data_IF_626350972005
#
_entry.id   IF_626350972005
#
_cell.length_a   1.000
_cell.length_b   1.000
_cell.length_c   1.000
_cell.angle_alpha   90.00
_cell.angle_beta   90.00
_cell.angle_gamma   90.00
#
_symmetry.space_group_name_H-M   'P 1'
#
loop_
_entity.id
_entity.type
_entity.pdbx_description
1 polymer ?
#
# COMPACT_ATOMS: atom_id res chain seq x y z
N UNK A 1 -74.60 -78.45 15.44
CA UNK A 1 -73.24 -78.02 15.58
C UNK A 1 -72.66 -77.70 14.03
N UNK A 2 -73.43 -76.90 12.96
CA UNK A 2 -72.23 -77.30 11.27
C UNK A 2 -71.18 -76.21 11.50
N UNK A 3 -70.05 -77.45 11.17
CA UNK A 3 -69.11 -76.73 10.86
C UNK A 3 -68.98 -76.31 9.34
N UNK A 4 -68.71 -75.43 8.90
CA UNK A 4 -69.05 -74.48 7.46
C UNK A 4 -67.05 -74.72 7.06
N UNK A 5 -66.89 -75.97 6.40
CA UNK A 5 -65.29 -76.05 6.38
C UNK A 5 -65.52 -74.72 4.50
N UNK A 6 -64.51 -74.37 4.83
CA UNK A 6 -64.64 -73.20 3.73
C UNK A 6 -63.11 -73.42 3.20
N UNK A 7 -63.42 -74.45 1.80
CA UNK A 7 -62.35 -74.47 1.23
C UNK A 7 -62.13 -73.08 0.64
N UNK A 8 -61.12 -72.93 1.17
CA UNK A 8 -60.50 -71.92 0.12
C UNK A 8 -59.61 -72.28 -0.85
N UNK A 9 -60.01 -72.05 -2.23
CA UNK A 9 -59.99 -72.60 -3.48
C UNK A 9 -58.04 -72.16 -3.83
N UNK A 10 -56.92 -73.03 -3.98
CA UNK A 10 -56.02 -72.54 -4.56
C UNK A 10 -55.93 -71.26 -5.26
N UNK A 11 -56.19 -71.28 -5.97
CA UNK A 11 -56.39 -70.24 -7.31
C UNK A 11 -56.56 -68.64 -6.61
N UNK A 12 -57.80 -68.31 -5.32
CA UNK A 12 -57.91 -67.46 -4.87
C UNK A 12 -56.96 -66.96 -3.99
N UNK A 13 -56.22 -67.85 -2.87
CA UNK A 13 -54.68 -67.84 -2.31
C UNK A 13 -53.39 -67.14 -3.45
N UNK A 14 -53.81 -67.68 -4.55
CA UNK A 14 -52.30 -67.17 -5.20
C UNK A 14 -52.65 -65.74 -5.79
N UNK A 15 -54.23 -65.82 -6.33
CA UNK A 15 -54.49 -64.35 -6.51
C UNK A 15 -54.08 -62.80 -5.61
N UNK A 16 -54.55 -63.55 -4.26
CA UNK A 16 -54.03 -62.87 -3.07
C UNK A 16 -52.41 -62.32 -3.08
N UNK A 17 -51.80 -63.50 -2.79
CA UNK A 17 -50.33 -63.29 -2.94
C UNK A 17 -50.29 -62.69 -4.02
N UNK A 18 -50.36 -62.48 -5.39
CA UNK A 18 -50.34 -61.76 -6.36
C UNK A 18 -50.65 -60.00 -5.70
N UNK A 19 -51.84 -59.51 -5.47
CA UNK A 19 -52.32 -58.51 -4.92
C UNK A 19 -51.15 -58.16 -3.69
N UNK A 20 -51.04 -58.92 -3.25
CA UNK A 20 -50.09 -58.31 -1.98
C UNK A 20 -48.35 -58.10 -2.60
N UNK A 21 -47.86 -58.97 -3.61
CA UNK A 21 -46.78 -58.37 -4.26
C UNK A 21 -46.66 -57.28 -5.20
N UNK A 22 -47.61 -56.69 -5.50
CA UNK A 22 -47.92 -55.75 -6.24
C UNK A 22 -48.28 -54.27 -5.41
N UNK A 23 -48.91 -54.81 -4.43
CA UNK A 23 -49.69 -53.43 -3.00
C UNK A 23 -48.19 -53.46 -2.50
N UNK A 24 -46.76 -54.53 -2.11
CA UNK A 24 -45.53 -54.37 -1.63
C UNK A 24 -44.89 -53.32 -2.16
N UNK A 25 -44.87 -53.63 -3.74
CA UNK A 25 -44.27 -52.98 -5.07
C UNK A 25 -44.44 -52.03 -4.91
N UNK A 26 -45.79 -51.25 -5.24
CA UNK A 26 -45.98 -50.17 -5.31
C UNK A 26 -45.92 -48.90 -3.66
N UNK A 27 -46.27 -49.84 -2.46
CA UNK A 27 -45.22 -49.26 -1.21
C UNK A 27 -44.10 -48.91 -1.55
N UNK A 28 -42.76 -49.50 -2.13
CA UNK A 28 -41.77 -49.57 -2.05
C UNK A 28 -41.43 -48.76 -2.92
N UNK A 29 -41.90 -47.87 -4.22
CA UNK A 29 -41.89 -47.46 -5.06
C UNK A 29 -42.45 -45.79 -4.59
N UNK A 30 -43.79 -45.85 -3.92
CA UNK A 30 -43.80 -44.37 -3.31
C UNK A 30 -43.37 -44.11 -1.95
N UNK A 31 -42.47 -44.86 -1.40
CA UNK A 31 -41.63 -44.90 0.15
C UNK A 31 -39.97 -44.38 -0.72
N UNK A 32 -39.74 -45.00 -1.89
CA UNK A 32 -38.50 -44.67 -2.47
C UNK A 32 -38.43 -43.14 -3.54
N UNK A 33 -39.84 -42.80 -3.98
CA UNK A 33 -40.28 -41.64 -4.60
C UNK A 33 -39.99 -40.51 -3.30
N UNK A 34 -40.89 -40.65 -2.09
CA UNK A 34 -41.00 -40.05 -1.41
C UNK A 34 -39.63 -39.39 -0.69
N UNK A 35 -38.98 -40.06 -0.21
CA UNK A 35 -37.24 -40.40 0.13
C UNK A 35 -36.65 -39.63 -0.97
N UNK A 36 -36.84 -39.42 -1.85
CA UNK A 36 -36.22 -38.90 -2.93
C UNK A 36 -36.63 -37.55 -2.91
N UNK A 37 -37.81 -37.29 -3.31
CA UNK A 37 -38.56 -36.22 -2.98
C UNK A 37 -38.11 -35.10 -1.53
N UNK A 38 -37.81 -35.81 -0.63
CA UNK A 38 -37.40 -35.30 1.03
C UNK A 38 -36.16 -34.99 0.31
N UNK A 39 -35.29 -35.73 0.27
CA UNK A 39 -33.35 -35.37 -0.34
C UNK A 39 -33.95 -34.27 -1.26
N UNK A 40 -34.69 -34.26 -2.60
CA UNK A 40 -34.29 -32.86 -3.46
C UNK A 40 -34.96 -31.64 -2.85
N UNK A 41 -36.06 -31.64 -1.98
CA UNK A 41 -36.35 -30.14 -1.14
C UNK A 41 -35.25 -29.92 -0.03
N UNK A 42 -34.91 -30.87 0.65
CA UNK A 42 -34.10 -30.74 1.76
C UNK A 42 -32.96 -30.13 0.97
N UNK A 43 -32.32 -30.58 -0.35
CA UNK A 43 -31.00 -30.02 -0.89
C UNK A 43 -31.31 -28.54 -1.48
N UNK A 44 -32.65 -28.42 -1.65
CA UNK A 44 -33.12 -26.88 -1.87
C UNK A 44 -32.92 -25.91 -1.14
N UNK A 45 -33.76 -26.38 -0.10
CA UNK A 45 -33.79 -25.55 1.28
C UNK A 45 -31.88 -25.18 1.69
N UNK A 46 -31.05 -25.71 1.79
CA UNK A 46 -29.59 -26.09 1.70
C UNK A 46 -28.92 -24.76 0.78
N UNK A 47 -29.61 -25.03 -0.48
CA UNK A 47 -28.88 -24.20 -1.17
C UNK A 47 -29.57 -22.92 -1.60
N UNK A 48 -31.06 -22.65 -0.93
CA UNK A 48 -31.16 -21.08 -0.93
C UNK A 48 -31.13 -20.63 0.34
N UNK A 49 -30.95 -21.47 1.39
CA UNK A 49 -30.41 -20.65 2.69
C UNK A 49 -29.16 -21.01 3.61
N UNK A 50 -28.49 -21.76 3.29
CA UNK A 50 -27.02 -21.82 3.57
C UNK A 50 -26.04 -21.46 2.67
N UNK A 51 -26.19 -21.32 1.48
CA UNK A 51 -25.30 -20.71 0.24
C UNK A 51 -25.17 -19.49 -0.45
N UNK A 52 -26.34 -18.32 0.55
CA UNK A 52 -26.41 -16.70 -0.15
C UNK A 52 -25.94 -16.31 1.53
N UNK A 53 -25.24 -15.32 0.89
CA UNK A 53 -24.85 -14.03 1.62
C UNK A 53 -26.25 -12.93 2.31
N UNK A 54 -26.71 -13.09 3.33
CA UNK A 54 -28.02 -12.62 3.67
C UNK A 54 -27.76 -10.53 3.36
N UNK A 55 -27.06 -10.58 3.35
CA UNK A 55 -26.77 -8.73 3.20
C UNK A 55 -26.97 -8.85 1.66
N UNK A 56 -25.61 -9.06 0.86
CA UNK A 56 -25.76 -8.92 -0.61
C UNK A 56 -26.95 -9.57 -1.45
N UNK A 57 -27.66 -10.79 -0.65
CA UNK A 57 -28.39 -11.59 -1.97
C UNK A 57 -27.87 -13.02 -3.11
N UNK A 58 -26.51 -12.61 -2.83
CA UNK A 58 -26.01 -13.51 -3.83
C UNK A 58 -24.93 -14.99 -3.02
N UNK A 59 -24.59 -15.39 -4.26
CA UNK A 59 -23.56 -16.63 -3.57
C UNK A 59 -22.90 -16.31 -2.22
N UNK A 60 -22.69 -16.84 -0.92
CA UNK A 60 -22.22 -16.63 -0.05
C UNK A 60 -20.54 -17.55 -0.52
N UNK A 61 -19.67 -17.05 0.21
CA UNK A 61 -18.22 -17.30 0.29
C UNK A 61 -17.64 -18.62 0.23
N UNK A 62 -18.45 -20.23 1.13
CA UNK A 62 -18.44 -21.01 0.59
C UNK A 62 -18.78 -21.60 -1.13
N UNK A 63 -19.85 -20.92 -1.38
CA UNK A 63 -20.62 -21.16 -2.78
C UNK A 63 -19.31 -21.07 -3.65
N UNK A 64 -18.44 -19.44 -3.09
CA UNK A 64 -17.52 -19.12 -4.23
C UNK A 64 -16.40 -19.66 -4.50
N UNK A 65 -15.95 -20.45 -3.26
CA UNK A 65 -14.78 -21.35 -3.39
C UNK A 65 -15.17 -23.12 -4.22
N UNK A 66 -16.26 -23.16 -3.76
CA UNK A 66 -16.89 -24.52 -4.60
C UNK A 66 -17.25 -24.15 -6.50
N UNK A 67 -17.36 -22.96 -6.48
CA UNK A 67 -17.57 -22.80 -8.16
C UNK A 67 -16.56 -21.93 -8.57
N UNK A 68 -15.20 -21.48 -8.02
CA UNK A 68 -13.88 -20.92 -8.18
C UNK A 68 -13.41 -22.37 -8.47
N UNK A 69 -13.29 -23.68 -8.01
CA UNK A 69 -12.60 -24.70 -8.21
C UNK A 69 -13.17 -25.27 -9.27
N UNK A 70 -14.20 -25.58 -9.50
CA UNK A 70 -14.59 -26.02 -11.05
C UNK A 70 -14.46 -25.22 -11.99
N UNK A 71 -14.62 -24.13 -11.68
CA UNK A 71 -13.58 -22.94 -13.09
C UNK A 71 -12.33 -23.16 -13.46
N UNK A 72 -11.65 -23.44 -12.46
CA UNK A 72 -10.00 -23.46 -12.28
C UNK A 72 -9.93 -24.98 -12.95
N UNK A 73 -10.51 -26.18 -13.25
CA UNK A 73 -10.39 -27.11 -14.36
C UNK A 73 -10.63 -27.25 -15.74
N UNK A 74 -10.91 -25.86 -15.80
CA UNK A 74 -10.83 -25.35 -17.43
C UNK A 74 -9.65 -24.59 -17.62
N UNK A 75 -8.30 -25.40 -17.84
CA UNK A 75 -6.93 -24.84 -17.92
C UNK A 75 -7.01 -24.24 -19.01
N UNK A 76 -7.86 -24.08 -20.62
CA UNK A 76 -7.38 -23.26 -21.47
C UNK A 76 -7.82 -22.04 -21.47
N UNK A 77 -8.62 -21.58 -19.92
CA UNK A 77 -9.38 -19.82 -20.19
C UNK A 77 -8.21 -19.19 -19.29
N UNK A 78 -8.46 -18.02 -19.80
CA UNK A 78 -7.14 -17.20 -18.79
C UNK A 78 -8.32 -16.89 -18.01
N UNK A 79 -8.28 -16.92 -16.50
CA UNK A 79 -8.49 -16.43 -15.29
C UNK A 79 -7.79 -15.11 -14.68
N UNK A 80 -8.63 -14.57 -13.52
CA UNK A 80 -8.54 -13.50 -12.93
C UNK A 80 -9.10 -13.74 -11.66
N UNK A 81 -8.57 -13.39 -10.28
CA UNK A 81 -8.69 -13.39 -9.14
C UNK A 81 -9.26 -11.96 -8.45
N UNK A 82 -9.84 -10.85 -8.65
CA UNK A 82 -9.89 -10.23 -8.23
C UNK A 82 -10.67 -9.59 -6.45
N UNK A 83 -10.18 -8.66 -5.66
CA UNK A 83 -10.95 -8.51 -4.11
C UNK A 83 -11.29 -6.71 -4.40
N UNK A 84 -12.05 -6.39 -3.85
CA UNK A 84 -13.04 -4.90 -4.20
C UNK A 84 -13.23 -4.68 -2.64
N UNK A 85 -12.35 -3.95 -2.09
CA UNK A 85 -12.55 -3.19 -0.85
C UNK A 85 -13.10 -1.65 -1.39
N UNK A 86 -14.52 -1.24 0.06
CA UNK A 86 -14.73 -0.16 0.14
C UNK A 86 -14.15 0.60 1.10
N UNK A 87 -13.82 1.81 0.98
CA UNK A 87 -12.84 2.85 1.27
C UNK A 87 -14.22 3.52 2.21
N UNK A 88 -12.96 3.89 3.61
CA UNK A 88 -13.75 4.22 4.94
C UNK A 88 -15.90 3.48 4.98
N UNK A 89 -15.31 2.18 4.78
CA UNK A 89 -16.97 2.25 5.15
C UNK A 89 -17.28 2.16 6.31
N UNK A 90 -16.38 1.81 7.34
CA UNK A 90 -16.56 2.26 8.89
C UNK A 90 -17.01 3.56 9.12
N UNK A 91 -16.75 4.61 8.97
CA UNK A 91 -17.21 5.82 9.11
C UNK A 91 -18.41 6.17 7.94
N UNK A 92 -18.64 5.57 7.21
CA UNK A 92 -20.29 5.46 6.06
C UNK A 92 -21.15 5.01 7.88
N UNK A 93 -20.63 3.35 8.13
CA UNK A 93 -21.46 3.01 9.24
C UNK A 93 -21.61 3.59 10.42
N UNK A 94 -20.53 4.90 11.00
CA UNK A 94 -20.47 5.20 12.01
C UNK A 94 -21.22 6.35 11.75
N UNK A 95 -21.60 7.16 10.78
CA UNK A 95 -22.30 8.22 10.09
C UNK A 95 -23.62 8.18 10.15
N UNK A 96 -24.17 7.04 8.63
CA UNK A 96 -25.59 6.89 8.38
C UNK A 96 -25.98 5.76 9.00
N UNK A 97 -25.32 4.90 10.10
CA UNK A 97 -26.09 3.79 10.57
C UNK A 97 -25.61 2.38 9.79
N UNK A 98 -25.87 1.49 10.62
CA UNK A 98 -25.63 -0.09 10.31
C UNK A 98 -26.65 -0.29 8.84
N UNK A 99 -27.85 -0.14 9.18
CA UNK A 99 -28.90 -0.17 8.33
C UNK A 99 -28.64 0.31 6.72
N UNK A 100 -28.13 1.68 6.63
CA UNK A 100 -27.86 2.06 5.37
C UNK A 100 -26.37 1.97 4.91
N UNK A 101 -25.65 1.30 5.57
CA UNK A 101 -24.52 0.38 4.95
C UNK A 101 -24.90 -0.88 4.72
N UNK A 102 -25.59 -1.85 5.12
CA UNK A 102 -26.29 -2.79 4.54
C UNK A 102 -27.19 -2.51 3.58
N UNK A 103 -27.86 -1.06 3.09
CA UNK A 103 -28.45 -0.98 1.84
C UNK A 103 -27.37 -0.63 0.80
N UNK A 104 -25.86 0.13 0.99
CA UNK A 104 -24.95 0.49 0.10
C UNK A 104 -24.04 -0.75 0.21
N UNK A 105 -23.79 -1.84 0.56
CA UNK A 105 -23.55 -3.43 0.62
C UNK A 105 -24.28 -4.30 -0.64
N UNK A 106 -25.08 -4.28 -0.57
CA UNK A 106 -26.83 -4.63 -1.54
C UNK A 106 -25.84 -3.84 -3.07
N UNK A 107 -26.36 -2.55 -3.12
CA UNK A 107 -26.04 -1.89 -4.48
C UNK A 107 -24.47 -1.93 -4.80
N UNK A 108 -23.51 -1.84 -4.42
CA UNK A 108 -22.36 -2.48 -4.64
C UNK A 108 -22.13 -3.78 -4.70
N UNK A 109 -23.19 -4.88 -4.43
CA UNK A 109 -23.06 -6.04 -5.35
C UNK A 109 -23.55 -6.17 -5.95
N UNK A 110 -24.67 -5.56 -6.11
CA UNK A 110 -25.56 -5.31 -7.67
C UNK A 110 -25.10 -4.92 -8.68
N UNK A 111 -23.67 -3.63 -8.66
CA UNK A 111 -22.92 -3.29 -9.04
C UNK A 111 -21.93 -3.82 -10.15
N UNK A 112 -21.71 -4.99 -9.06
CA UNK A 112 -20.51 -6.47 -9.06
C UNK A 112 -21.04 -7.05 -10.20
N UNK A 113 -22.00 -7.65 -9.84
CA UNK A 113 -22.67 -8.93 -10.39
C UNK A 113 -22.95 -8.29 -12.11
N UNK A 114 -23.85 -7.13 -12.16
CA UNK A 114 -24.06 -6.53 -14.06
C UNK A 114 -22.53 -6.65 -14.44
N UNK A 115 -21.05 -6.39 -13.34
CA UNK A 115 -19.77 -6.70 -14.48
C UNK A 115 -19.41 -7.73 -14.65
N UNK A 116 -19.30 -8.91 -13.83
CA UNK A 116 -18.89 -10.42 -13.32
C UNK A 116 -20.11 -11.02 -14.05
N UNK A 117 -21.02 -11.25 -14.01
CA UNK A 117 -21.96 -11.93 -14.82
C UNK A 117 -22.31 -11.64 -16.45
N UNK A 118 -22.29 -12.64 -17.06
CA UNK A 118 -22.49 -14.04 -16.79
C UNK A 118 -20.83 -14.84 -17.05
N UNK A 119 -19.97 -14.09 -16.94
CA UNK A 119 -19.04 -14.95 -17.64
C UNK A 119 -17.72 -14.73 -16.22
N UNK A 120 -18.31 -14.76 -15.19
CA UNK A 120 -17.38 -15.02 -13.60
C UNK A 120 -18.59 -15.20 -12.36
N UNK A 121 -17.46 -15.65 -11.40
CA UNK A 121 -18.61 -15.75 -10.05
C UNK A 121 -18.04 -14.43 -9.50
N UNK A 122 -18.44 -14.18 -8.10
CA UNK A 122 -18.87 -13.29 -7.17
C UNK A 122 -19.45 -13.53 -6.35
N UNK A 123 -18.87 -13.01 -4.85
CA UNK A 123 -19.49 -12.92 -3.26
C UNK A 123 -18.91 -11.90 -2.49
N UNK A 124 -19.54 -11.53 -1.76
CA UNK A 124 -19.58 -10.65 -0.45
C UNK A 124 -18.32 -11.84 0.37
N UNK A 125 -17.28 -11.52 0.59
CA UNK A 125 -16.50 -11.75 1.70
C UNK A 125 -16.72 -11.96 3.13
N UNK A 126 -16.09 -10.97 4.09
CA UNK A 126 -16.67 -10.54 5.09
C UNK A 126 -16.49 -8.67 5.25
N UNK A 127 -17.43 -7.81 5.98
CA UNK A 127 -18.15 -6.85 6.11
C UNK A 127 -17.46 -5.76 4.32
N UNK A 128 -16.61 -4.99 4.27
CA UNK A 128 -16.95 -4.43 3.00
C UNK A 128 -16.06 -4.71 1.66
N UNK A 129 -15.90 -6.15 1.95
CA UNK A 129 -14.84 -6.73 0.73
C UNK A 129 -15.86 -7.59 0.06
N UNK A 130 -15.77 -7.57 -1.27
CA UNK A 130 -16.44 -8.43 -2.10
C UNK A 130 -15.03 -9.25 -2.68
N UNK A 131 -15.11 -10.28 -3.16
CA UNK A 131 -14.17 -11.02 -3.88
C UNK A 131 -15.10 -11.95 -5.33
N UNK A 132 -14.29 -11.68 -6.48
CA UNK A 132 -14.70 -12.31 -8.06
C UNK A 132 -13.55 -13.30 -8.30
N UNK A 133 -14.08 -14.18 -9.27
CA UNK A 133 -13.47 -14.61 -10.58
C UNK A 133 -14.14 -14.52 -11.69
N UNK A 134 -13.25 -14.24 -12.74
CA UNK A 134 -13.78 -14.22 -14.16
C UNK A 134 -12.71 -14.45 -15.34
N UNK A 135 -13.41 -14.67 -16.13
CA UNK A 135 -12.17 -14.99 -17.31
C UNK A 135 -12.06 -13.98 -17.72
N UNK A 136 -10.99 -13.61 -18.81
CA UNK A 136 -10.59 -12.06 -19.45
C UNK A 136 -9.54 -12.83 -20.91
N UNK A 137 -9.73 -12.26 -21.55
CA UNK A 137 -8.81 -11.71 -22.88
C UNK A 137 -7.69 -11.24 -22.91
N UNK A 138 -7.89 -9.96 -22.72
CA UNK A 138 -7.23 -8.92 -22.55
C UNK A 138 -7.08 -8.23 -21.00
N UNK A 139 -6.13 -8.32 -20.25
CA UNK A 139 -6.03 -8.14 -18.52
C UNK A 139 -6.65 -6.41 -18.96
N UNK A 140 -6.06 -5.82 -20.03
CA UNK A 140 -6.09 -3.89 -19.96
C UNK A 140 -6.97 -3.97 -19.92
N UNK A 141 -8.43 -4.02 -21.13
CA UNK A 141 -9.76 -4.02 -21.26
C UNK A 141 -10.47 -4.39 -20.23
N UNK A 142 -10.14 -5.05 -19.06
CA UNK A 142 -10.83 -5.84 -18.30
C UNK A 142 -10.81 -4.89 -16.85
N UNK A 143 -9.44 -4.54 -16.60
CA UNK A 143 -9.04 -3.06 -15.84
C UNK A 143 -9.77 -2.03 -16.04
N UNK A 144 -9.74 -1.56 -17.01
CA UNK A 144 -10.69 -0.23 -17.88
C UNK A 144 -12.11 -0.23 -17.21
N UNK A 145 -12.42 -1.51 -17.71
CA UNK A 145 -14.21 -1.56 -17.30
C UNK A 145 -14.26 -1.95 -15.92
N UNK A 146 -13.72 -2.42 -15.16
CA UNK A 146 -13.52 -2.51 -13.47
C UNK A 146 -13.49 -0.95 -13.65
N UNK A 147 -12.19 -0.29 -13.51
CA UNK A 147 -12.53 1.02 -13.33
C UNK A 147 -13.48 1.69 -13.21
N UNK A 148 -13.86 1.86 -14.66
CA UNK A 148 -15.24 2.83 -15.19
C UNK A 148 -16.12 2.36 -14.42
N UNK A 149 -16.36 1.02 -13.98
CA UNK A 149 -17.66 0.49 -13.04
C UNK A 149 -17.82 1.21 -11.55
N UNK A 150 -16.43 1.44 -10.92
CA UNK A 150 -16.41 1.28 -9.75
C UNK A 150 -15.79 2.75 -9.57
N UNK A 151 -15.92 3.82 -10.61
CA UNK A 151 -15.22 4.79 -10.42
C UNK A 151 -16.99 5.80 -9.90
N UNK A 152 -18.02 5.91 -10.17
CA UNK A 152 -19.15 6.35 -10.01
C UNK A 152 -20.42 5.66 -9.47
N UNK A 153 -19.91 4.75 -8.42
CA UNK A 153 -21.40 4.27 -7.80
C UNK A 153 -21.72 5.62 -6.78
N UNK A 154 -22.96 5.65 -7.08
CA UNK A 154 -23.55 6.77 -6.01
C UNK A 154 -24.74 5.89 -5.07
N UNK A 155 -24.75 6.54 -4.43
CA UNK A 155 -25.81 6.06 -3.48
C UNK A 155 -26.90 6.92 -2.84
N UNK A 156 -28.32 7.48 -3.24
CA UNK A 156 -28.97 8.20 -2.56
C UNK A 156 -29.42 7.70 -1.35
N UNK A 157 -29.39 8.53 -0.30
CA UNK A 157 -30.16 8.06 1.42
C UNK A 157 -30.89 9.27 1.16
N UNK A 158 -32.27 8.30 1.14
CA UNK A 158 -33.76 8.58 0.69
C UNK A 158 -33.88 9.60 2.23
N UNK A 159 -33.90 8.78 2.93
CA UNK A 159 -34.22 9.87 4.27
C UNK A 159 -33.23 11.16 4.68
N UNK A 160 -32.20 11.86 3.99
CA UNK A 160 -31.17 12.88 4.37
C UNK A 160 -31.90 13.62 2.73
N UNK A 161 -32.15 12.42 1.73
CA UNK A 161 -32.10 13.25 0.61
C UNK A 161 -30.49 13.58 0.22
N UNK A 162 -29.54 12.25 0.32
CA UNK A 162 -28.75 12.89 0.16
C UNK A 162 -27.49 12.19 -0.57
N UNK A 163 -26.95 12.29 -1.83
CA UNK A 163 -26.46 11.40 -2.24
C UNK A 163 -24.83 11.25 -2.42
N UNK A 164 -24.18 10.39 -2.08
CA UNK A 164 -22.97 9.72 -1.37
C UNK A 164 -22.18 9.49 -2.65
N UNK A 165 -21.32 9.55 -2.55
CA UNK A 165 -20.66 9.03 -3.86
C UNK A 165 -19.36 7.67 -2.47
N UNK A 166 -19.66 6.57 -3.35
CA UNK A 166 -18.97 4.90 -2.39
C UNK A 166 -17.49 5.24 -3.04
N UNK A 167 -16.07 5.73 -2.38
CA UNK A 167 -14.87 4.60 -3.29
C UNK A 167 -14.95 3.40 -3.12
N UNK A 168 -14.16 2.83 -4.57
CA UNK A 168 -14.17 1.26 -4.21
C UNK A 168 -12.54 1.51 -4.45
N UNK A 169 -11.69 0.21 -4.13
CA UNK A 169 -10.29 -0.17 -4.90
C UNK A 169 -10.46 -1.17 -5.02
N UNK A 170 -9.74 -1.92 -5.81
CA UNK A 170 -9.84 -3.37 -6.38
C UNK A 170 -8.42 -3.64 -7.06
N UNK A 171 -7.91 -5.08 -6.12
CA UNK A 171 -6.95 -5.97 -6.47
C UNK A 171 -7.23 -6.52 -7.17
N UNK A 172 -6.15 -6.93 -8.44
CA UNK A 172 -6.44 -8.69 -9.47
C UNK A 172 -5.21 -9.10 -9.17
N UNK A 173 -5.12 -10.09 -9.54
CA UNK A 173 -4.58 -11.72 -9.26
C UNK A 173 -4.62 -12.21 -10.79
N UNK A 174 -3.78 -12.22 -12.00
CA UNK A 174 -3.71 -13.39 -12.87
C UNK A 174 -3.41 -14.52 -11.99
N UNK A 175 -4.33 -15.59 -12.57
CA UNK A 175 -4.20 -16.98 -12.08
C UNK A 175 -2.66 -17.37 -13.14
N UNK A 176 -1.75 -18.12 -13.08
CA UNK A 176 -0.64 -19.04 -13.19
C UNK A 176 -0.81 -20.19 -13.20
N UNK A 177 -0.91 -20.32 -12.15
CA UNK A 177 -1.06 -21.93 -11.24
C UNK A 177 -2.51 -22.07 -11.11
N UNK A 178 -3.12 -23.08 -11.75
CA UNK A 178 -4.61 -23.60 -11.88
C UNK A 178 -4.90 -24.73 -10.59
N UNK A 179 -3.36 -25.19 -10.12
CA UNK A 179 -3.06 -25.60 -8.70
C UNK A 179 -3.53 -25.90 -7.54
N UNK A 180 -3.23 -24.26 -7.36
CA UNK A 180 -3.00 -23.20 -6.10
C UNK A 180 -4.48 -23.32 -5.76
N UNK A 181 -4.35 -23.16 -4.23
CA UNK A 181 -5.62 -23.18 -3.15
C UNK A 181 -5.97 -21.89 -3.46
N UNK A 182 -7.23 -21.54 -3.59
CA UNK A 182 -8.62 -20.55 -4.09
C UNK A 182 -8.57 -19.38 -3.11
N UNK A 183 -8.21 -19.90 -1.65
CA UNK A 183 -7.58 -18.88 -0.52
C UNK A 183 -6.58 -17.72 -1.07
N UNK A 184 -5.30 -18.90 -1.26
CA UNK A 184 -4.14 -18.30 -1.80
C UNK A 184 -4.08 -16.68 -2.68
N UNK A 185 -4.86 -17.43 -4.37
CA UNK A 185 -5.42 -16.49 -5.08
C UNK A 185 -5.96 -15.34 -4.51
N UNK A 186 -6.84 -15.55 -3.38
CA UNK A 186 -7.54 -14.45 -3.01
C UNK A 186 -6.60 -13.34 -2.14
N UNK A 187 -5.63 -14.15 -1.50
CA UNK A 187 -4.94 -13.08 -0.51
C UNK A 187 -3.72 -12.38 -1.21
N UNK A 188 -3.32 -13.01 -2.57
CA UNK A 188 -2.47 -12.38 -3.04
C UNK A 188 -3.26 -11.05 -4.00
N UNK A 189 -5.02 -11.34 -4.50
CA UNK A 189 -6.02 -10.17 -4.96
C UNK A 189 -5.83 -9.18 -3.75
N UNK A 190 -5.79 -9.50 -2.51
CA UNK A 190 -6.41 -8.89 -1.09
C UNK A 190 -4.95 -8.01 -0.90
N UNK A 191 -3.85 -8.40 -1.34
CA UNK A 191 -2.28 -7.70 -1.50
C UNK A 191 -1.96 -6.49 -2.34
N UNK A 192 -2.96 -6.79 -3.42
CA UNK A 192 -3.00 -5.85 -4.82
C UNK A 192 -4.30 -4.72 -4.42
N UNK A 193 -5.30 -4.87 -3.65
CA UNK A 193 -6.28 -4.41 -3.29
C UNK A 193 -5.62 -2.58 -2.30
N UNK A 194 -4.76 -3.12 -1.42
CA UNK A 194 -3.89 -2.65 -0.21
C UNK A 194 -2.70 -1.67 -1.16
N UNK A 195 -2.27 -1.83 -1.93
CA UNK A 195 -1.87 -1.40 -2.85
C UNK A 195 -2.38 0.00 -3.67
N UNK A 196 -3.36 -0.88 -4.14
CA UNK A 196 -4.47 0.19 -4.65
C UNK A 196 -4.96 1.68 -3.68
N UNK A 197 -5.04 1.05 -2.63
CA UNK A 197 -5.44 1.70 -1.11
C UNK A 197 -4.85 2.69 -1.01
N UNK A 198 -3.23 2.50 -1.12
CA UNK A 198 -2.20 3.83 -1.16
C UNK A 198 -1.65 4.22 -1.76
N UNK A 199 -2.64 4.03 -3.42
CA UNK A 199 -2.20 4.98 -4.01
C UNK A 199 -2.90 5.98 -4.42
N UNK A 200 -3.07 7.25 -4.05
CA UNK A 200 -4.44 8.18 -4.94
C UNK A 200 -4.24 8.21 -6.34
N UNK A 201 -3.80 7.60 -7.49
CA UNK A 201 -4.37 7.89 -8.89
C UNK A 201 -4.41 6.39 -9.65
N UNK A 202 -4.71 5.22 -8.38
CA UNK A 202 -4.50 3.79 -8.71
C UNK A 202 -6.31 3.46 -7.99
N UNK A 203 -7.06 3.09 -8.84
CA UNK A 203 -8.14 2.43 -8.01
C UNK A 203 -8.13 1.16 -8.47
N UNK A 204 -7.43 0.72 -9.44
CA UNK A 204 -7.06 -1.00 -9.71
C UNK A 204 -5.55 -0.92 -9.81
N UNK A 205 -5.10 -2.15 -8.74
CA UNK A 205 -3.73 -2.72 -8.97
C UNK A 205 -3.75 -4.03 -9.50
N UNK A 206 -3.05 -4.63 -10.65
CA UNK A 206 -2.94 -5.43 -10.76
C UNK A 206 -1.87 -6.48 -10.05
N UNK A 207 -1.73 -7.62 -8.96
CA UNK A 207 -0.60 -8.18 -8.50
C UNK A 207 -0.03 -8.82 -9.62
N UNK A 208 1.23 -8.44 -10.26
CA UNK A 208 2.22 -9.26 -11.41
C UNK A 208 3.40 -9.30 -10.22
N UNK A 209 4.08 -10.52 -11.33
CA UNK A 209 5.50 -11.12 -10.46
C UNK A 209 6.50 -10.16 -9.69
N UNK A 210 6.66 -8.88 -10.75
CA UNK A 210 7.22 -7.77 -10.22
C UNK A 210 6.95 -7.31 -8.62
N UNK A 211 5.49 -6.74 -8.62
CA UNK A 211 5.42 -6.55 -7.54
C UNK A 211 5.24 -7.38 -6.00
N UNK A 212 5.06 -8.96 -6.61
CA UNK A 212 5.29 -9.71 -5.30
C UNK A 212 6.71 -9.60 -4.83
N UNK A 213 7.87 -9.35 -6.14
CA UNK A 213 9.13 -9.46 -5.59
C UNK A 213 9.42 -8.32 -4.77
N UNK A 214 8.78 -7.20 -5.38
CA UNK A 214 8.95 -5.85 -4.28
C UNK A 214 8.31 -6.23 -2.80
N UNK A 215 7.32 -6.24 -2.87
CA UNK A 215 7.01 -6.43 -1.42
C UNK A 215 7.44 -7.97 -0.46
N UNK A 216 7.98 -8.91 -0.95
CA UNK A 216 8.80 -9.90 0.12
C UNK A 216 10.35 -9.21 -0.03
N UNK A 217 10.62 -8.02 -0.96
CA UNK A 217 11.77 -7.27 -0.89
C UNK A 217 12.00 -6.51 0.21
N UNK A 218 10.12 -5.78 0.66
CA UNK A 218 10.78 -4.82 1.22
C UNK A 218 10.17 -5.33 2.59
N UNK A 219 9.95 -6.61 3.02
CA UNK A 219 9.55 -7.06 4.20
C UNK A 219 11.08 -7.59 4.79
N UNK A 220 11.39 -8.41 3.81
CA UNK A 220 12.86 -8.91 3.83
C UNK A 220 13.72 -7.25 4.66
N UNK A 221 13.80 -6.81 3.93
CA UNK A 221 14.52 -5.23 4.15
C UNK A 221 14.12 -4.90 5.99
N UNK A 222 12.62 -4.72 6.29
CA UNK A 222 11.92 -4.42 7.42
C UNK A 222 12.68 -5.36 8.70
N UNK A 223 13.07 -6.73 8.31
CA UNK A 223 13.38 -7.89 9.18
C UNK A 223 14.84 -7.87 9.24
N UNK A 224 15.29 -7.33 8.80
CA UNK A 224 17.26 -7.02 8.32
C UNK A 224 17.57 -6.24 9.10
N UNK A 225 16.21 -4.79 9.33
CA UNK A 225 16.86 -3.29 9.25
C UNK A 225 17.40 -3.32 11.01
N UNK A 226 17.30 -4.00 11.54
CA UNK A 226 17.91 -4.09 13.14
C UNK A 226 18.85 -4.38 13.42
N UNK A 227 18.93 -5.66 12.78
CA UNK A 227 20.25 -6.42 12.49
C UNK A 227 21.39 -5.67 12.03
N UNK A 228 20.82 -5.34 10.83
CA UNK A 228 21.86 -4.24 9.81
C UNK A 228 22.53 -2.96 10.46
N UNK A 229 21.74 -2.53 11.85
CA UNK A 229 22.48 -0.91 11.97
C UNK A 229 23.19 -1.54 13.73
N UNK A 230 22.87 -2.70 14.38
CA UNK A 230 23.80 -3.57 15.24
C UNK A 230 25.37 -3.84 14.48
N UNK A 231 24.97 -4.28 13.38
CA UNK A 231 26.63 -5.05 12.67
C UNK A 231 27.08 -3.89 12.24
N UNK A 232 26.56 -2.92 11.77
CA UNK A 232 27.17 -1.49 11.24
C UNK A 232 27.29 -1.50 9.70
N UNK A 233 26.33 -2.07 9.51
CA UNK A 233 25.80 -2.38 8.12
C UNK A 233 25.62 -1.05 6.96
N UNK A 234 25.26 -0.05 7.62
CA UNK A 234 24.61 1.60 7.43
C UNK A 234 26.58 2.09 7.31
N UNK A 235 26.79 2.64 6.70
CA UNK A 235 27.61 3.35 5.83
C UNK A 235 27.85 4.74 5.33
N UNK A 236 28.20 5.77 5.82
CA UNK A 236 28.14 7.12 5.35
C UNK A 236 28.80 7.08 3.76
N UNK A 237 28.79 7.75 2.69
CA UNK A 237 29.54 7.95 1.79
C UNK A 237 29.42 9.58 1.68
N UNK A 238 30.36 10.37 1.22
CA UNK A 238 30.60 11.31 1.10
C UNK A 238 30.85 12.34 0.36
N UNK A 239 29.61 12.93 -0.33
CA UNK A 239 29.19 13.33 -1.85
C UNK A 239 30.34 15.31 -1.05
N UNK A 240 31.21 15.40 -2.11
CA UNK A 240 31.98 17.09 -1.59
C UNK A 240 30.79 17.75 -2.56
N UNK A 241 30.67 18.89 -1.80
CA UNK A 241 30.21 19.87 -2.49
C UNK A 241 31.64 21.10 -2.49
N UNK A 242 31.42 21.47 -4.02
CA UNK A 242 32.34 22.62 -4.42
C UNK A 242 32.01 23.82 -4.79
N UNK A 243 32.89 24.68 -4.46
CA UNK A 243 32.59 26.30 -4.56
C UNK A 243 32.99 26.30 -5.92
N UNK A 244 31.39 26.96 -6.79
CA UNK A 244 31.56 27.65 -8.51
C UNK A 244 33.02 28.57 -8.08
N UNK A 245 33.34 29.00 -7.71
CA UNK A 245 34.10 30.11 -7.93
C UNK A 245 35.79 29.90 -8.36
N UNK A 246 35.75 28.77 -7.68
CA UNK A 246 37.70 28.33 -7.65
C UNK A 246 37.61 26.91 -7.35
N UNK A 247 36.42 26.14 -7.75
CA UNK A 247 36.68 24.77 -7.63
C UNK A 247 36.96 23.73 -6.53
N UNK A 248 37.15 24.51 -5.12
CA UNK A 248 38.09 23.86 -4.11
C UNK A 248 36.77 23.22 -3.23
N UNK A 249 36.95 22.42 -2.83
CA UNK A 249 35.80 21.19 -1.85
C UNK A 249 35.51 22.31 -0.39
N UNK A 250 34.50 22.89 -0.36
CA UNK A 250 33.67 23.97 0.34
C UNK A 250 33.09 22.96 1.93
N UNK A 251 32.66 21.61 1.27
CA UNK A 251 31.88 20.85 2.48
C UNK A 251 31.47 19.57 1.89
N UNK A 252 30.42 18.69 2.49
CA UNK A 252 30.42 17.59 1.71
C UNK A 252 28.58 16.96 1.95
N UNK A 253 28.06 16.08 1.80
CA UNK A 253 27.08 15.44 2.07
C UNK A 253 26.87 13.57 2.52
N UNK A 254 26.67 13.92 3.86
CA UNK A 254 26.86 12.36 4.04
C UNK A 254 25.69 11.49 3.47
N UNK A 255 26.01 10.63 2.55
CA UNK A 255 24.54 9.81 2.06
C UNK A 255 24.84 8.70 2.89
N UNK A 256 23.67 8.47 3.25
CA UNK A 256 23.47 6.42 3.54
C UNK A 256 23.69 5.63 2.80
N UNK A 257 24.31 4.64 2.81
CA UNK A 257 25.11 3.14 1.78
C UNK A 257 24.08 2.05 2.74
N UNK A 258 23.89 1.03 2.27
CA UNK A 258 23.36 -0.44 3.20
C UNK A 258 24.28 -1.15 2.54
N UNK A 259 25.57 -1.58 3.33
CA UNK A 259 26.62 -2.79 2.82
C UNK A 259 26.04 -3.74 3.54
N UNK A 260 24.75 -4.39 2.94
CA UNK A 260 24.48 -6.12 3.27
C UNK A 260 25.38 -6.78 3.03
N UNK A 261 25.90 -7.80 3.84
CA UNK A 261 26.63 -8.78 2.99
C UNK A 261 26.33 -10.09 2.59
N UNK A 262 24.57 -10.03 2.66
CA UNK A 262 24.08 -10.76 1.86
C UNK A 262 23.52 -10.54 -0.09
N UNK A 263 23.42 -9.27 0.21
CA UNK A 263 22.39 -8.68 -0.81
C UNK A 263 23.32 -7.74 -1.50
N UNK A 264 24.73 -7.27 -0.92
CA UNK A 264 26.04 -6.31 -1.34
C UNK A 264 25.15 -4.78 -1.41
N UNK A 265 24.95 -3.59 -1.97
CA UNK A 265 25.14 -2.51 -1.76
C UNK A 265 23.51 -1.96 -2.07
N UNK A 266 22.47 -1.91 -0.94
CA UNK A 266 21.24 -1.10 -1.11
C UNK A 266 21.19 -0.28 -1.54
N UNK A 267 20.59 0.66 -2.17
CA UNK A 267 20.24 1.95 -2.35
C UNK A 267 19.21 2.80 -1.59
N UNK A 268 19.82 3.71 -1.20
CA UNK A 268 18.60 4.62 -0.16
C UNK A 268 17.17 4.32 -0.84
N UNK A 269 16.92 4.42 -1.51
CA UNK A 269 15.32 4.53 -2.43
C UNK A 269 14.55 3.37 -2.30
N UNK A 270 15.43 2.33 -1.58
CA UNK A 270 14.99 0.96 -1.41
C UNK A 270 14.47 0.89 -0.14
N UNK A 271 14.78 1.37 0.81
CA UNK A 271 14.67 1.42 2.54
C UNK A 271 14.45 2.99 2.86
N UNK A 272 14.93 3.96 2.86
CA UNK A 272 14.28 5.42 3.52
C UNK A 272 13.33 5.17 3.28
N UNK A 273 12.05 5.54 2.58
CA UNK A 273 10.59 5.12 2.19
C UNK A 273 10.26 4.30 3.52
N UNK A 274 10.67 2.69 3.41
CA UNK A 274 10.16 1.98 4.64
C UNK A 274 10.75 2.80 5.94
N UNK A 275 12.06 2.77 6.06
CA UNK A 275 12.14 3.40 7.44
C UNK A 275 11.30 4.37 7.83
N UNK A 276 10.89 5.42 6.93
CA UNK A 276 10.31 6.25 7.29
C UNK A 276 8.53 6.14 7.78
N UNK A 277 8.51 5.09 6.93
CA UNK A 277 6.79 4.29 7.49
C UNK A 277 6.71 3.89 8.88
N UNK A 278 7.74 3.34 9.13
CA UNK A 278 7.48 2.87 10.54
C UNK A 278 8.50 3.29 11.52
N UNK A 279 9.06 4.36 11.13
CA UNK A 279 9.49 4.99 12.04
C UNK A 279 11.29 4.34 12.61
N UNK A 280 11.55 3.72 11.86
CA UNK A 280 12.88 3.21 11.93
C UNK A 280 13.88 4.42 11.68
N UNK A 281 13.37 4.97 10.45
CA UNK A 281 14.99 6.14 9.87
C UNK A 281 15.24 7.23 11.20
N UNK A 282 14.47 7.39 12.15
CA UNK A 282 15.25 8.58 13.36
C UNK A 282 16.22 7.60 13.83
N UNK A 283 16.15 6.37 13.94
CA UNK A 283 17.67 5.24 14.79
C UNK A 283 18.60 5.59 13.22
N UNK A 284 18.70 5.39 12.24
CA UNK A 284 19.55 5.25 11.32
C UNK A 284 20.35 6.93 10.97
N UNK A 285 19.47 8.04 10.85
CA UNK A 285 20.01 9.08 11.19
C UNK A 285 20.74 9.53 12.59
N UNK A 286 20.27 9.19 13.26
CA UNK A 286 21.04 9.29 14.49
C UNK A 286 22.32 8.42 14.51
N UNK A 287 22.62 7.18 14.48
CA UNK A 287 23.57 6.36 13.91
C UNK A 287 24.52 6.92 12.73
N UNK A 288 23.91 7.43 11.69
CA UNK A 288 24.83 8.05 11.00
C UNK A 288 25.57 9.77 11.13
N UNK A 289 24.89 10.42 11.62
CA UNK A 289 25.22 11.78 12.68
C UNK A 289 26.23 11.14 13.91
N UNK A 290 26.16 10.17 14.68
CA UNK A 290 27.29 9.34 15.21
C UNK A 290 28.95 9.03 14.44
N UNK A 291 28.62 8.46 13.63
CA UNK A 291 29.64 7.99 12.58
C UNK A 291 30.42 9.26 12.12
N UNK A 292 29.09 10.03 11.56
CA UNK A 292 30.15 11.76 11.03
C UNK A 292 30.52 12.32 12.28
N UNK A 293 30.32 12.44 13.02
CA UNK A 293 30.72 13.11 14.53
C UNK A 293 32.26 12.29 15.00
N UNK A 294 32.00 10.90 14.81
CA UNK A 294 33.35 10.31 15.14
C UNK A 294 34.18 10.39 13.80
N UNK A 295 33.81 10.49 12.16
CA UNK A 295 35.06 10.85 11.46
C UNK A 295 35.81 11.97 11.84
N UNK A 296 34.98 13.12 11.90
CA UNK A 296 35.25 14.24 11.73
C UNK A 296 36.19 14.69 13.36
N UNK A 297 36.21 13.84 14.48
CA UNK A 297 36.88 14.37 15.77
C UNK A 297 38.43 13.43 15.40
N UNK A 298 37.87 12.16 15.00
CA UNK A 298 39.44 11.49 14.44
C UNK A 298 40.22 12.43 13.23
N UNK A 299 39.19 12.96 12.25
CA UNK A 299 40.76 14.09 11.50
C UNK A 299 41.31 15.48 12.43
N UNK A 300 40.56 15.94 13.27
CA UNK A 300 40.25 17.02 13.73
C UNK A 300 42.00 16.97 14.89
N UNK A 301 42.10 15.47 15.52
CA UNK A 301 42.95 14.59 16.29
C UNK A 301 44.19 14.54 15.47
N UNK A 302 44.20 14.00 13.90
CA UNK A 302 45.00 14.14 13.00
C UNK A 302 45.75 15.41 12.61
N UNK A 303 45.41 16.76 13.05
CA UNK A 303 45.46 18.19 12.29
C UNK A 303 44.89 18.50 11.28
N UNK A 304 44.15 17.31 10.60
CA UNK A 304 43.38 17.81 9.17
C UNK A 304 42.55 18.80 9.23
N UNK A 305 42.37 19.55 8.13
CA UNK A 305 41.30 20.36 8.03
C UNK A 305 39.62 20.24 7.62
N UNK A 306 39.08 20.29 8.41
CA UNK A 306 37.76 19.77 8.04
C UNK A 306 36.90 20.66 7.85
N UNK A 307 36.01 20.14 6.75
CA UNK A 307 34.85 21.06 6.37
C UNK A 307 33.28 20.53 6.84
N UNK A 308 33.06 21.69 6.95
CA UNK A 308 31.47 21.25 7.41
C UNK A 308 31.10 19.99 6.27
N UNK A 309 29.86 19.29 7.10
CA UNK A 309 29.00 17.70 6.39
C UNK A 309 27.84 18.14 6.46
N UNK A 310 26.89 17.90 6.00
CA UNK A 310 25.60 18.12 6.19
C UNK A 310 25.05 16.46 6.02
N UNK A 311 24.13 16.46 7.05
CA UNK A 311 23.44 15.10 7.37
C UNK A 311 22.18 15.09 7.05
N UNK A 312 21.56 14.06 6.65
CA UNK A 312 20.22 14.48 6.57
C UNK A 312 19.61 14.01 7.88
N UNK A 313 18.43 14.69 8.10
CA UNK A 313 17.45 14.44 9.32
C UNK A 313 15.88 14.12 8.42
N UNK A 314 15.34 13.39 9.07
CA UNK A 314 13.76 12.84 8.68
C UNK A 314 12.98 13.64 9.12
N UNK A 315 11.93 14.28 8.43
CA UNK A 315 11.22 15.24 9.30
C UNK A 315 9.95 14.54 10.42
N UNK A 316 9.98 13.20 10.12
CA UNK A 316 9.75 12.69 11.86
C UNK A 316 10.20 13.23 12.99
N UNK A 317 11.40 14.23 12.79
CA UNK A 317 12.03 13.97 14.30
C UNK A 317 11.36 14.91 14.70
N UNK A 318 10.47 15.83 13.93
CA UNK A 318 9.58 16.67 14.85
C UNK A 318 8.49 16.13 15.86
N UNK A 319 8.53 14.87 15.73
CA UNK A 319 7.68 14.42 16.91
C UNK A 319 8.47 13.49 18.03
N UNK A 320 9.08 13.73 17.97
CA UNK A 320 10.51 13.40 18.83
C UNK A 320 11.12 14.90 19.80
N UNK A 321 10.24 14.54 21.23
CA UNK A 321 10.17 16.09 21.40
C UNK A 321 11.44 15.87 22.40
N UNK A 322 12.60 14.43 22.57
CA UNK A 322 13.62 14.89 23.17
C UNK A 322 14.71 14.69 21.54
N UNK A 323 14.74 14.83 20.68
CA UNK A 323 15.70 15.00 19.30
C UNK A 323 16.48 15.83 19.46
N UNK A 324 16.09 17.49 20.39
CA UNK A 324 17.23 18.63 19.98
C UNK A 324 17.98 17.82 21.26
N UNK A 325 17.78 17.46 22.34
CA UNK A 325 18.71 16.95 23.93
C UNK A 325 19.82 15.69 23.22
N UNK A 326 18.96 14.73 22.32
CA UNK A 326 20.11 13.72 21.48
C UNK A 326 21.16 14.45 20.82
N UNK A 327 20.55 15.45 19.98
CA UNK A 327 21.53 16.03 19.03
C UNK A 327 22.72 16.93 20.12
N UNK A 328 22.42 17.26 21.19
CA UNK A 328 23.31 18.21 22.17
C UNK A 328 24.35 16.59 22.25
N UNK A 329 23.65 16.31 22.78
CA UNK A 329 24.24 14.72 24.16
C UNK A 329 25.47 14.52 22.68
N UNK A 330 25.06 14.14 21.50
CA UNK A 330 25.69 13.68 20.32
C UNK A 330 27.46 14.82 20.29
N UNK A 331 26.63 15.75 19.97
CA UNK A 331 27.62 16.71 19.39
C UNK A 331 28.58 16.74 20.65
N UNK A 332 28.21 16.70 21.99
CA UNK A 332 28.91 17.09 23.30
C UNK A 332 29.66 15.94 23.37
N UNK A 333 29.27 14.90 23.30
CA UNK A 333 29.87 13.32 23.42
C UNK A 333 31.57 13.31 22.67
N UNK A 334 31.55 13.65 21.51
CA UNK A 334 32.27 14.17 20.16
C UNK A 334 33.29 15.22 20.54
N UNK A 335 32.71 16.45 21.31
CA UNK A 335 33.61 17.43 21.11
C UNK A 335 33.30 18.27 19.97
N UNK A 336 31.98 18.16 19.43
CA UNK A 336 31.84 18.77 17.85
C UNK A 336 31.55 20.26 18.07
N UNK A 337 32.65 20.93 16.75
CA UNK A 337 31.91 22.40 16.58
C UNK A 337 30.28 21.90 16.04
N UNK A 338 29.48 23.06 16.22
CA UNK A 338 27.99 23.26 15.86
C UNK A 338 28.21 23.43 14.28
N UNK A 339 29.34 24.59 14.20
CA UNK A 339 29.52 24.59 12.19
C UNK A 339 30.15 23.53 10.87
N UNK A 340 30.48 22.40 12.32
CA UNK A 340 31.50 21.31 10.90
C UNK A 340 30.36 20.57 10.67
N UNK A 341 29.04 20.52 11.34
CA UNK A 341 27.75 19.77 10.96
C UNK A 341 26.41 21.02 10.49
N UNK A 342 25.76 20.44 9.50
CA UNK A 342 24.79 20.75 8.57
C UNK A 342 23.64 20.21 8.86
N UNK A 343 22.83 20.27 9.55
CA UNK A 343 21.27 19.11 9.45
C UNK A 343 20.30 19.39 8.03
N UNK A 344 20.31 18.62 7.00
CA UNK A 344 19.23 18.49 5.82
C UNK A 344 18.25 18.44 6.38
N UNK A 345 17.04 18.54 6.04
CA UNK A 345 15.83 18.22 6.29
C UNK A 345 15.09 18.78 4.84
N UNK A 346 14.01 17.87 4.37
CA UNK A 346 13.14 18.16 3.49
C UNK A 346 11.87 19.02 3.76
N UNK A 347 11.29 20.06 3.69
CA UNK A 347 10.53 20.75 4.33
C UNK A 347 9.10 20.58 3.54
N UNK A 348 8.50 19.54 3.44
CA UNK A 348 6.64 19.09 2.31
C UNK A 348 5.85 19.23 3.19
N UNK A 349 5.72 19.63 4.07
CA UNK A 349 4.87 20.32 4.89
C UNK A 349 4.87 21.54 6.13
N UNK A 350 4.13 22.46 6.23
CA UNK A 350 4.19 23.72 6.78
C UNK A 350 3.52 23.27 8.17
N UNK A 351 4.17 22.51 8.57
CA UNK A 351 3.31 22.51 9.97
C UNK A 351 3.82 22.75 11.25
N UNK A 352 3.30 23.87 12.04
CA UNK A 352 3.89 24.92 13.52
C UNK A 352 4.82 24.26 14.60
N UNK A 353 4.77 22.72 14.64
CA UNK A 353 5.50 22.12 14.93
C UNK A 353 6.72 22.00 14.55
N UNK A 354 7.11 21.92 12.65
CA UNK A 354 8.17 21.95 12.22
C UNK A 354 9.04 23.20 12.45
N UNK A 355 8.04 24.08 11.76
CA UNK A 355 8.93 25.84 12.29
C UNK A 355 9.38 25.92 13.85
N UNK A 356 9.04 25.50 14.83
CA UNK A 356 9.01 25.60 16.28
C UNK A 356 10.90 24.85 16.67
N UNK A 357 10.59 23.97 15.52
CA UNK A 357 11.69 22.81 16.23
C UNK A 357 12.71 23.78 15.32
N UNK A 358 12.93 23.95 14.29
CA UNK A 358 13.53 25.23 13.61
C UNK A 358 13.93 25.85 13.69
N UNK A 359 13.30 26.58 14.49
CA UNK A 359 13.71 27.82 15.08
C UNK A 359 14.57 27.94 16.44
N UNK A 360 14.12 26.78 17.27
CA UNK A 360 14.88 26.08 18.37
C UNK A 360 16.19 25.50 18.26
N UNK A 361 16.47 25.04 16.94
CA UNK A 361 17.69 24.31 16.48
C UNK A 361 18.66 26.01 16.03
N UNK A 362 18.10 27.00 15.56
CA UNK A 362 18.59 27.98 14.60
C UNK A 362 19.27 29.13 16.45
N UNK A 363 18.19 28.89 17.20
CA UNK A 363 18.87 29.61 18.56
C UNK A 363 19.84 29.31 18.97
N UNK A 364 19.85 27.80 19.30
CA UNK A 364 21.06 26.95 19.66
C UNK A 364 22.39 27.32 19.06
N UNK A 365 22.31 27.84 17.85
CA UNK A 365 22.96 27.95 16.81
C UNK A 365 23.49 26.55 15.56
N UNK A 366 22.48 25.09 15.58
CA UNK A 366 22.94 24.67 14.72
C UNK A 366 22.26 25.81 13.59
N UNK A 367 23.51 25.06 12.07
CA UNK A 367 23.23 25.46 10.40
C UNK A 367 21.99 24.32 10.24
N UNK A 368 21.38 24.77 9.28
CA UNK A 368 20.14 23.93 8.83
C UNK A 368 20.22 24.14 7.55
N UNK A 369 19.88 23.35 6.62
CA UNK A 369 19.95 23.05 5.42
C UNK A 369 18.19 23.30 4.93
N UNK A 370 17.92 23.68 4.03
CA UNK A 370 16.57 23.31 3.17
C UNK A 370 17.04 22.83 2.08
N UNK A 371 16.12 21.02 1.91
CA UNK A 371 16.29 20.44 0.69
C UNK A 371 15.10 20.53 -0.04
N UNK A 372 15.33 20.10 -1.19
CA UNK A 372 14.68 20.13 -1.79
C UNK A 372 13.85 21.06 -2.73
N UNK A 373 13.93 22.57 -2.70
CA UNK A 373 13.56 23.66 -2.48
C UNK A 373 13.20 23.77 -4.18
N UNK A 374 11.54 24.18 -4.84
CA UNK A 374 10.99 24.14 -6.19
C UNK A 374 10.18 22.75 -6.26
N UNK A 375 10.43 21.66 -5.23
CA UNK A 375 9.51 20.46 -5.43
C UNK A 375 8.20 20.64 -4.24
N UNK A 376 7.32 20.68 -5.03
CA UNK A 376 5.86 20.71 -4.41
C UNK A 376 5.31 21.76 -3.53
N UNK A 377 5.47 21.61 -2.39
CA UNK A 377 5.00 22.71 -1.09
C UNK A 377 6.04 23.75 -0.47
N UNK A 378 7.49 23.83 -1.07
CA UNK A 378 8.12 24.58 -0.91
C UNK A 378 8.05 26.01 -1.32
N UNK A 379 8.05 27.17 -0.63
CA UNK A 379 7.15 28.20 -0.99
C UNK A 379 8.50 29.00 -0.48
N UNK A 380 8.41 30.47 -1.52
CA UNK A 380 8.59 31.24 -0.88
C UNK A 380 8.73 31.65 0.56
N UNK A 381 7.44 31.79 0.96
CA UNK A 381 7.49 32.18 2.27
C UNK A 381 7.63 30.99 3.51
N UNK A 382 8.40 29.75 2.93
CA UNK A 382 9.24 29.02 3.92
C UNK A 382 10.59 30.09 4.07
N UNK A 383 11.09 30.82 3.47
CA UNK A 383 12.34 31.55 3.26
C UNK A 383 11.93 32.46 4.54
N UNK A 384 11.17 32.72 4.50
CA UNK A 384 10.83 34.31 5.21
C UNK A 384 10.23 33.67 6.89
N UNK A 385 9.64 32.27 6.54
CA UNK A 385 9.46 32.51 8.68
C UNK A 385 10.89 31.26 8.97
N UNK A 386 11.83 30.41 8.20
CA UNK A 386 12.48 29.75 8.73
C UNK A 386 14.21 30.56 8.72
N UNK A 387 14.36 29.99 9.77
CA UNK A 387 16.21 30.99 9.77
C UNK A 387 17.04 29.76 9.53
N UNK A 388 16.65 29.40 8.16
CA UNK A 388 18.18 28.35 7.42
C UNK A 388 19.08 29.26 7.39
N UNK A 389 20.16 28.16 6.92
CA UNK A 389 21.53 28.88 6.78
C UNK A 389 21.83 28.31 5.20
N UNK A 390 21.05 27.33 4.54
CA UNK A 390 21.87 26.59 3.91
C UNK A 390 20.37 26.54 2.62
N UNK A 391 20.30 26.70 1.30
CA UNK A 391 19.01 26.29 0.64
C UNK A 391 19.78 25.38 -0.56
N UNK A 392 19.37 24.69 -0.69
CA UNK A 392 19.58 23.41 -1.70
C UNK A 392 18.35 23.65 -2.83
N UNK A 393 19.10 23.71 -4.09
CA UNK A 393 18.40 24.16 -5.58
C UNK A 393 18.09 22.05 -6.15
N UNK A 394 16.79 21.71 -6.11
CA UNK A 394 16.92 20.72 -6.63
C UNK A 394 17.04 20.51 -8.24
N UNK A 395 17.74 19.31 -8.89
CA UNK A 395 17.92 19.14 -10.16
C UNK A 395 17.00 19.16 -10.98
N UNK A 396 15.77 19.39 -11.02
CA UNK A 396 15.14 19.73 -12.22
C UNK A 396 15.12 21.11 -12.18
N UNK A 397 15.69 21.99 -11.92
CA UNK A 397 15.64 23.17 -11.90
C UNK A 397 16.91 23.44 -12.98
N UNK A 398 17.95 22.58 -13.07
CA UNK A 398 18.89 22.43 -14.50
C UNK A 398 18.38 21.33 -15.35
N UNK A 399 17.51 20.55 -15.35
CA UNK A 399 16.92 19.78 -16.55
C UNK A 399 16.44 20.69 -17.59
N UNK A 400 15.89 21.74 -17.06
CA UNK A 400 15.13 22.98 -18.22
C UNK A 400 16.75 24.25 -18.62
N UNK A 401 16.59 23.82 -19.58
CA UNK A 401 17.87 25.04 -20.06
C UNK A 401 17.23 26.00 -20.90
N UNK A 402 15.51 26.46 -20.38
CA UNK A 402 15.11 27.33 -20.88
C UNK A 402 16.11 29.00 -20.50
N UNK A 403 15.31 29.89 -21.08
CA UNK A 403 15.80 31.33 -21.10
C UNK A 403 15.40 31.42 -19.72
N UNK A 404 13.98 31.02 -19.41
CA UNK A 404 12.82 31.54 -18.65
C UNK A 404 13.68 30.26 -17.56
N UNK A 405 14.09 28.86 -17.30
CA UNK A 405 15.04 28.18 -16.30
C UNK A 405 15.62 29.15 -15.42
N UNK A 406 16.63 29.52 -16.56
CA UNK A 406 17.97 30.25 -16.13
C UNK A 406 17.43 31.89 -15.33
N UNK A 407 16.43 32.45 -16.00
CA UNK A 407 16.00 33.90 -15.46
C UNK A 407 15.54 33.77 -14.00
N UNK A 408 14.50 32.06 -13.46
CA UNK A 408 14.07 31.79 -12.08
C UNK A 408 15.74 31.00 -11.40
N UNK A 409 16.48 30.74 -11.66
CA UNK A 409 17.79 30.14 -11.17
C UNK A 409 18.30 31.60 -10.54
N UNK A 410 18.56 32.17 -11.59
CA UNK A 410 19.18 33.23 -11.08
C UNK A 410 18.51 34.08 -9.82
N UNK A 411 17.03 34.74 -10.15
CA UNK A 411 16.32 35.07 -9.57
C UNK A 411 16.39 34.37 -7.80
N UNK A 412 16.14 33.34 -7.47
CA UNK A 412 16.43 32.71 -6.93
C UNK A 412 18.01 33.04 -5.77
N UNK A 413 19.09 32.73 -6.76
CA UNK A 413 20.03 33.06 -6.47
C UNK A 413 19.94 34.47 -5.32
N UNK A 414 19.98 35.28 -6.28
CA UNK A 414 20.00 36.89 -6.20
C UNK A 414 18.56 36.89 -4.27
N UNK A 415 18.10 36.55 -4.82
CA UNK A 415 16.63 36.18 -3.61
C UNK A 415 17.82 35.64 -2.08
N UNK A 416 18.34 34.68 -2.24
CA UNK A 416 19.28 33.94 -0.73
C UNK A 416 20.04 34.65 -0.85
N UNK A 417 20.90 35.31 -1.24
CA UNK A 417 21.94 36.35 -1.06
C UNK A 417 21.68 37.68 -0.38
N UNK A 418 20.64 37.49 -0.81
CA UNK A 418 19.99 39.57 -0.14
C UNK A 418 19.60 38.58 1.15
N UNK A 419 18.82 37.39 1.57
CA UNK A 419 18.69 37.10 2.78
C UNK A 419 20.21 36.85 3.40
N UNK A 420 21.12 36.75 2.84
CA UNK A 420 22.34 35.64 3.69
C UNK A 420 22.39 34.68 3.67
N UNK A 421 21.81 33.71 2.55
CA UNK A 421 21.84 32.21 3.04
C UNK A 421 22.20 31.86 1.86
N UNK A 422 22.99 30.79 2.01
CA UNK A 422 23.77 29.91 1.32
C UNK A 422 23.19 29.03 0.23
N UNK A 423 23.74 28.92 -0.80
CA UNK A 423 23.13 27.76 -1.93
C UNK A 423 23.49 26.96 -2.69
N UNK A 424 23.22 25.80 -2.56
CA UNK A 424 24.13 24.68 -3.62
C UNK A 424 23.09 24.02 -4.15
N UNK A 425 23.41 23.76 -5.61
CA UNK A 425 22.68 23.29 -6.43
C UNK A 425 23.07 21.83 -6.71
N UNK A 426 22.01 21.03 -6.82
CA UNK A 426 21.98 19.95 -6.95
C UNK A 426 21.80 19.22 -8.45
N UNK A 427 22.02 17.88 -8.90
CA UNK A 427 22.53 17.24 -9.94
C UNK A 427 23.40 18.23 -11.31
N UNK A 428 24.31 18.80 -10.95
CA UNK A 428 25.58 19.90 -11.74
C UNK A 428 26.29 18.48 -12.58
N UNK A 429 25.65 18.45 -13.78
CA UNK A 429 26.79 17.26 -14.59
C UNK A 429 27.70 17.74 -15.69
N UNK A 430 27.10 18.84 -16.33
CA UNK A 430 27.74 19.64 -17.09
C UNK A 430 28.50 20.89 -17.79
N UNK A 431 30.05 21.22 -18.02
CA UNK A 431 30.72 22.26 -17.54
C UNK A 431 29.23 23.71 -17.89
N UNK A 432 28.67 23.35 -19.00
CA UNK A 432 27.83 24.72 -19.24
C UNK A 432 26.77 24.56 -18.06
N UNK A 433 26.50 24.08 -17.06
CA UNK A 433 25.63 24.08 -15.83
C UNK A 433 26.43 24.76 -14.56
N UNK A 434 27.66 24.51 -14.73
CA UNK A 434 28.94 25.43 -13.81
C UNK A 434 28.79 26.89 -13.83
N UNK A 435 28.80 27.12 -15.71
CA UNK A 435 28.97 28.58 -15.86
C UNK A 435 27.85 29.32 -15.71
N UNK A 436 26.67 28.45 -15.25
CA UNK A 436 25.43 28.97 -15.55
C UNK A 436 25.03 30.09 -14.56
N UNK A 437 25.18 30.18 -12.68
CA UNK A 437 24.59 31.15 -12.23
C UNK A 437 25.05 32.97 -12.58
#
# INVERSE_FOLDING_TARGET
MILLEMEIDAATIQVNVYLLIVLVGLILVLVGYSLWMGKRNTQKLIDEHINIDPISGYGNFARFVDDAEIMLKYKDVNYVVGVIDISNFKAINDYYGRNQGDRILKSVADRIHDIIMPDGIFTRMFADRFVFMINFLDINSLKYIIETYLEDIEFEIEELREVIKINCNCGMYIIEDYGEDVNMMIDKAAIASKLSKKSISKMVTILDNNINYDIARKQKLTYKMSKALNNHEFVPYIQPKVSFRDGHIVGGEALVRWMSPEDGMIAPNDFIPLFEQNGFVNKVDFYMLERICAMIKKRSEWGRYTVPISVNQSRMHVYDTVYINKLINTFDKYGINKNNIVTESAFTENTDDMIDLIRRMSKLGYNISMDDFGCGYSSLNMLNLLPISELKLDKQFLDDESEKSRYIIKSIVNLAHGLGIKIVCEGVETAEQVEFP
#
